data_IF_713406670561
#
_entry.id   IF_713406670561
#
_cell.length_a   1.000
_cell.length_b   1.000
_cell.length_c   1.000
_cell.angle_alpha   90.00
_cell.angle_beta   90.00
_cell.angle_gamma   90.00
#
_symmetry.space_group_name_H-M   'P 1'
#
loop_
_entity.id
_entity.type
_entity.pdbx_description
1 polymer ?
#
# COMPACT_ATOMS: atom_id res chain seq x y z
N UNK A 1 -4.56 -11.74 15.33
CA UNK A 1 -3.06 -11.50 14.61
C UNK A 1 -2.12 -10.03 14.53
N UNK A 2 -1.03 -9.50 13.76
CA UNK A 2 -0.13 -8.67 13.76
C UNK A 2 -1.16 -7.40 14.04
N UNK A 3 -2.27 -7.86 12.59
CA UNK A 3 -2.59 -6.57 12.11
C UNK A 3 -4.17 -6.73 12.47
N UNK A 4 -4.69 -7.87 12.78
CA UNK A 4 -6.39 -7.70 13.19
C UNK A 4 -6.31 -7.00 14.53
N UNK A 5 -5.60 -7.06 15.21
CA UNK A 5 -5.83 -5.95 16.43
C UNK A 5 -5.73 -4.62 16.39
N UNK A 6 -4.36 -4.07 15.54
CA UNK A 6 -5.27 -2.48 15.44
C UNK A 6 -5.96 -1.96 14.91
N UNK A 7 -6.35 -2.95 13.80
CA UNK A 7 -7.50 -2.58 12.87
C UNK A 7 -8.81 -2.67 13.52
N UNK A 8 -9.40 -3.81 14.43
CA UNK A 8 -10.23 -3.85 15.00
C UNK A 8 -10.35 -2.90 16.56
N UNK A 9 -9.35 -2.93 16.86
CA UNK A 9 -8.92 -1.77 17.92
C UNK A 9 -9.69 -0.56 17.71
N UNK A 10 -8.93 -0.15 16.64
CA UNK A 10 -8.70 1.08 16.45
C UNK A 10 -9.94 1.64 15.06
N UNK A 11 -10.49 0.32 14.81
CA UNK A 11 -11.65 0.55 13.80
C UNK A 11 -10.99 0.92 12.42
N UNK A 12 -10.00 0.60 12.01
CA UNK A 12 -9.39 0.88 10.98
C UNK A 12 -9.63 -0.17 9.57
N UNK A 13 -10.01 0.46 8.13
CA UNK A 13 -10.16 0.34 7.19
C UNK A 13 -8.92 -0.10 6.55
N UNK A 14 -7.65 0.11 6.77
CA UNK A 14 -6.62 -0.46 6.24
C UNK A 14 -5.26 0.29 6.91
N UNK A 15 -3.80 -0.50 7.30
CA UNK A 15 -2.94 -0.52 7.57
C UNK A 15 -2.03 0.42 6.04
N UNK A 16 -1.18 1.33 6.67
CA UNK A 16 -0.36 1.64 5.69
C UNK A 16 1.23 1.44 5.92
N UNK A 17 2.41 0.72 5.25
CA UNK A 17 3.75 0.70 4.85
C UNK A 17 4.14 1.30 3.58
N UNK A 18 5.27 1.75 4.27
CA UNK A 18 6.25 1.85 2.95
C UNK A 18 6.86 1.31 2.29
N UNK A 19 6.83 0.76 1.04
CA UNK A 19 7.43 -0.30 0.02
C UNK A 19 6.93 -1.42 0.59
N UNK A 20 7.78 -2.39 1.26
CA UNK A 20 7.44 -3.90 1.48
C UNK A 20 7.96 -4.24 2.75
N UNK A 21 8.13 -2.98 3.87
CA UNK A 21 8.80 -3.01 5.36
C UNK A 21 7.71 -3.95 6.00
N UNK A 22 6.56 -3.90 5.86
CA UNK A 22 5.28 -5.02 6.49
C UNK A 22 4.90 -6.27 5.50
N UNK A 23 5.66 -6.43 4.62
CA UNK A 23 5.18 -7.23 3.56
C UNK A 23 5.24 -8.95 4.04
N UNK A 24 6.20 -9.08 4.83
CA UNK A 24 6.24 -10.39 5.62
C UNK A 24 5.15 -10.99 6.20
N UNK A 25 5.25 -9.93 7.38
CA UNK A 25 3.97 -9.74 8.33
C UNK A 25 2.53 -10.12 7.26
N UNK A 26 2.07 -9.50 6.13
CA UNK A 26 1.19 -9.74 5.61
C UNK A 26 0.72 -10.95 4.95
N UNK A 27 1.78 -11.01 4.11
CA UNK A 27 1.97 -12.54 3.90
C UNK A 27 1.41 -13.81 5.21
N UNK A 28 2.21 -14.00 5.44
CA UNK A 28 1.83 -15.16 6.89
C UNK A 28 0.52 -15.03 7.48
N UNK A 29 0.20 -13.43 7.59
CA UNK A 29 -1.25 -13.48 7.83
C UNK A 29 -2.47 -13.64 6.99
N UNK A 30 -2.30 -13.76 5.66
CA UNK A 30 -3.08 -13.91 4.30
C UNK A 30 -3.82 -12.61 4.16
N UNK A 31 -3.33 -11.51 4.84
CA UNK A 31 -3.56 -10.26 4.52
C UNK A 31 -3.79 -9.65 2.93
N UNK A 32 -4.55 -9.06 2.07
CA UNK A 32 -4.24 -8.24 1.08
C UNK A 32 -3.68 -7.45 0.86
N UNK A 33 -2.48 -6.83 -0.22
CA UNK A 33 -1.89 -5.99 0.04
C UNK A 33 -1.84 -5.60 -1.10
N UNK A 34 -1.79 -4.34 -1.19
CA UNK A 34 -1.83 -3.31 -2.89
C UNK A 34 -0.84 -1.97 -2.07
N UNK A 35 0.20 -2.14 -3.65
CA UNK A 35 1.05 -0.77 -3.33
C UNK A 35 1.37 -0.03 -4.41
N UNK A 36 0.37 0.99 -4.45
CA UNK A 36 0.76 2.25 -5.04
C UNK A 36 1.48 3.33 -5.04
N UNK A 37 2.70 3.78 -6.28
CA UNK A 37 3.41 4.99 -6.54
C UNK A 37 3.15 5.68 -5.16
N UNK A 38 3.93 6.12 -4.93
CA UNK A 38 3.90 7.70 -3.86
C UNK A 38 4.96 8.46 -4.17
N UNK A 39 5.84 8.56 -4.29
CA UNK A 39 6.65 9.61 -5.56
C UNK A 39 8.04 8.99 -5.30
N UNK A 40 9.35 9.59 -5.44
CA UNK A 40 11.00 9.38 -5.44
C UNK A 40 11.52 10.01 -4.08
N UNK A 41 12.52 9.51 -4.07
CA UNK A 41 13.77 10.16 -3.03
C UNK A 41 14.26 11.32 -3.97
N UNK A 42 15.14 12.00 -3.31
CA UNK A 42 15.86 12.81 -4.02
C UNK A 42 16.88 12.23 -4.80
N UNK A 43 17.10 11.06 -4.80
CA UNK A 43 18.31 10.11 -5.60
C UNK A 43 17.82 9.42 -6.78
N UNK A 44 16.39 9.66 -6.98
CA UNK A 44 15.38 9.44 -7.65
C UNK A 44 14.97 7.89 -8.09
N UNK A 45 15.24 7.35 -6.48
CA UNK A 45 14.67 6.13 -6.31
C UNK A 45 13.53 6.18 -6.08
N UNK A 46 12.34 5.38 -6.74
CA UNK A 46 11.16 5.30 -6.53
C UNK A 46 10.62 4.88 -5.07
N UNK A 47 9.51 5.62 -4.75
CA UNK A 47 8.77 5.08 -3.40
C UNK A 47 7.60 4.85 -3.16
N UNK A 48 7.10 3.91 -2.59
CA UNK A 48 5.37 3.57 -2.80
C UNK A 48 5.12 3.29 -1.75
N UNK A 49 3.64 3.62 -1.48
CA UNK A 49 2.42 3.45 -0.28
C UNK A 49 1.49 2.03 -0.16
N UNK A 50 2.42 0.93 0.47
CA UNK A 50 1.24 0.08 0.34
C UNK A 50 0.42 -0.26 1.48
N UNK A 51 -1.03 -0.77 0.97
CA UNK A 51 -2.48 -0.79 1.62
C UNK A 51 -2.43 -2.22 2.09
N UNK A 52 -3.11 -2.38 3.52
CA UNK A 52 -2.71 -4.03 3.84
C UNK A 52 -4.35 -3.98 4.25
N UNK A 53 -5.09 -5.03 4.00
CA UNK A 53 -6.70 -4.72 4.43
C UNK A 53 -6.69 -5.74 4.84
N UNK A 54 -7.72 -6.12 5.88
CA UNK A 54 -8.48 -7.34 6.02
C UNK A 54 -8.64 -8.52 5.22
N UNK A 55 -8.44 -9.80 5.60
CA UNK A 55 -8.84 -11.33 4.37
C UNK A 55 -10.14 -10.54 3.88
N UNK A 56 -10.74 -10.91 2.42
CA UNK A 56 -11.63 -10.84 1.85
C UNK A 56 -11.61 -9.56 1.73
N UNK A 57 -11.36 -8.55 1.60
CA UNK A 57 -11.70 -6.97 1.58
C UNK A 57 -11.01 -6.18 0.81
N UNK A 58 -10.78 -6.88 -0.74
CA UNK A 58 -9.41 -6.62 -1.56
C UNK A 58 -10.79 -5.43 -2.70
N UNK A 59 -11.48 -5.35 -2.49
CA UNK A 59 -12.45 -4.18 -2.98
C UNK A 59 -12.49 -3.31 -2.39
N UNK A 60 -12.13 -3.14 -1.33
CA UNK A 60 -12.07 -1.89 -0.73
C UNK A 60 -10.80 -1.33 -0.82
N UNK A 61 -9.76 -2.11 -0.92
CA UNK A 61 -8.41 -2.14 -0.64
C UNK A 61 -8.10 -1.39 -2.64
N UNK A 62 -8.46 -1.45 -3.40
CA UNK A 62 -8.75 -1.14 -4.70
C UNK A 62 -9.27 -0.02 -4.37
N UNK A 63 -10.71 0.15 -3.93
CA UNK A 63 -11.05 1.64 -3.89
C UNK A 63 -9.88 2.58 -3.58
N UNK A 64 -9.49 2.18 -2.01
CA UNK A 64 -8.75 3.25 -1.52
C UNK A 64 -6.87 3.36 -2.21
N UNK A 65 -7.18 2.12 -2.81
CA UNK A 65 -5.51 2.50 -3.60
C UNK A 65 -6.08 3.42 -4.86
N UNK A 66 -7.36 3.43 -6.32
CA UNK A 66 -7.44 4.29 -7.00
C UNK A 66 -7.61 5.41 -6.18
N UNK A 67 -8.48 5.88 -5.21
CA UNK A 67 -8.44 7.20 -4.89
C UNK A 67 -6.92 8.05 -4.50
N UNK A 68 -6.08 7.02 -3.83
CA UNK A 68 -4.93 7.77 -3.82
C UNK A 68 -4.30 7.57 -5.08
N UNK A 69 -3.87 7.24 -6.27
CA UNK A 69 -3.28 7.29 -7.05
C UNK A 69 -4.08 8.30 -7.96
N UNK A 70 -5.46 8.74 -8.07
CA UNK A 70 -5.92 9.43 -8.83
C UNK A 70 -5.64 10.82 -8.51
N UNK A 71 -5.31 11.09 -6.85
CA UNK A 71 -5.19 12.37 -5.86
C UNK A 71 -3.66 13.03 -6.32
N UNK A 72 -2.48 11.93 -6.60
CA UNK A 72 -1.38 11.92 -6.59
C UNK A 72 -0.58 12.11 -7.56
N UNK A 73 -1.00 11.18 -8.76
CA UNK A 73 0.11 10.87 -9.91
C UNK A 73 1.32 10.17 -9.82
N UNK A 74 1.52 9.90 -8.99
CA UNK A 74 3.24 10.11 -8.78
C UNK A 74 3.86 9.36 -9.56
N UNK A 75 3.27 8.97 -10.69
CA UNK A 75 4.14 8.04 -11.29
C UNK A 75 4.88 8.43 -12.11
N UNK A 76 6.00 8.36 -12.73
CA UNK A 76 6.76 9.31 -14.13
C UNK A 76 7.32 8.12 -14.56
N UNK A 77 7.52 8.27 -16.09
CA UNK A 77 7.86 7.48 -17.11
C UNK A 77 9.68 7.30 -16.82
N UNK A 78 10.17 6.01 -16.99
CA UNK A 78 11.68 6.22 -16.68
C UNK A 78 12.47 6.78 -17.73
N UNK A 79 12.82 7.27 -17.61
CA UNK A 79 13.81 8.10 -18.74
C UNK A 79 14.54 7.06 -19.56
N UNK A 80 15.10 6.31 -19.14
CA UNK A 80 16.28 4.62 -20.00
C UNK A 80 15.11 3.78 -20.82
N UNK A 81 13.68 4.12 -20.89
CA UNK A 81 12.81 2.87 -21.31
C UNK A 81 11.99 3.77 -22.53
N UNK A 82 12.34 4.93 -23.04
CA UNK A 82 11.75 5.89 -23.86
C UNK A 82 12.04 5.24 -25.46
#
# INVERSE_FOLDING_TARGET
AYFDEPMNTHQLDAILSINNYHAGFAAVAKHPALTVPMGYKTSGEPISLTFIGKSFEEQKLLTLGLAFEKLTHARIIPKFYQ
#
